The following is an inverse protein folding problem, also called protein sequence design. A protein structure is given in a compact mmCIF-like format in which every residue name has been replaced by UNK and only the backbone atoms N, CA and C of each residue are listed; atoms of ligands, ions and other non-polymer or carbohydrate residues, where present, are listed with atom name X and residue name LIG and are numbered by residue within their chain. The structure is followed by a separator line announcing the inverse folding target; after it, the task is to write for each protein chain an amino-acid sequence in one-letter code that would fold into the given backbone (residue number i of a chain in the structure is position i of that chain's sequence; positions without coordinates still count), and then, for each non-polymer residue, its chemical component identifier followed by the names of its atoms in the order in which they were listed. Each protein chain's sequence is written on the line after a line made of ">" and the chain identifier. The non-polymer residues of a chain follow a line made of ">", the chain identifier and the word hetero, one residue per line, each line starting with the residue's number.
data_IF_699613098416
#
_entry.id   IF_699613098416
#
_cell.length_a   1.000
_cell.length_b   1.000
_cell.length_c   1.000
_cell.angle_alpha   90.00
_cell.angle_beta   90.00
_cell.angle_gamma   90.00
#
_symmetry.space_group_name_H-M   'P 1'
#
loop_
_entity.id
_entity.type
_entity.pdbx_description
1 polymer ?
#
# COMPACT_ATOMS: atom_id res chain seq x y z
N UNK A 1 -12.10 16.02 -0.40
CA UNK A 1 -10.38 15.28 -0.86
C UNK A 1 -10.46 13.58 -0.52
N UNK A 2 -10.74 13.13 -1.32
CA UNK A 2 -10.70 11.57 -1.64
C UNK A 2 -9.30 10.78 -0.87
N UNK A 3 -9.59 9.61 -0.11
CA UNK A 3 -8.40 9.30 0.43
C UNK A 3 -7.29 8.98 -0.66
N UNK A 4 -7.37 8.62 -1.72
CA UNK A 4 -6.44 8.52 -2.26
C UNK A 4 -5.22 9.94 -3.30
N UNK A 5 -6.14 11.14 -2.80
CA UNK A 5 -5.88 12.70 -2.98
C UNK A 5 -4.42 12.73 -1.93
N UNK A 6 -5.22 12.03 -0.64
CA UNK A 6 -4.01 12.65 0.85
C UNK A 6 -2.74 11.61 0.59
N UNK A 7 -2.75 10.19 -0.19
CA UNK A 7 -1.91 9.55 -0.58
C UNK A 7 -0.89 10.22 -1.53
N UNK A 8 -1.80 10.57 -3.00
CA UNK A 8 -0.94 11.74 -3.89
C UNK A 8 -0.02 12.60 -3.20
N UNK A 9 -0.80 13.61 -2.22
CA UNK A 9 -0.54 14.75 -1.78
C UNK A 9 1.22 13.88 -0.87
N UNK A 10 1.15 13.49 -0.20
CA UNK A 10 2.17 12.89 0.36
C UNK A 10 3.30 12.18 -0.27
N UNK A 11 3.30 11.64 -1.22
CA UNK A 11 4.01 11.29 -2.69
C UNK A 11 4.42 11.96 -3.43
N UNK A 12 4.33 13.34 -3.74
CA UNK A 12 4.49 14.62 -4.47
C UNK A 12 5.20 15.70 -3.51
N UNK A 13 5.01 15.44 -2.37
CA UNK A 13 5.89 16.01 -1.49
C UNK A 13 7.27 15.04 -0.93
N UNK A 14 7.40 14.27 -1.14
CA UNK A 14 8.58 13.35 -0.93
C UNK A 14 9.76 13.30 -2.37
N UNK A 15 11.00 13.79 -2.35
CA UNK A 15 12.04 13.31 -2.98
C UNK A 15 11.80 11.69 -3.61
N UNK A 16 12.33 11.56 -4.80
CA UNK A 16 11.89 9.94 -4.97
C UNK A 16 13.13 9.13 -4.12
N UNK A 17 14.24 9.21 -3.65
CA UNK A 17 14.41 8.38 -2.59
C UNK A 17 13.86 8.38 -1.66
N UNK A 18 13.18 9.27 -0.87
CA UNK A 18 12.62 8.88 0.58
C UNK A 18 11.54 8.16 -0.13
N UNK A 19 10.59 8.72 -1.02
CA UNK A 19 9.32 7.76 -0.87
C UNK A 19 9.85 6.12 -1.55
N UNK A 20 10.93 5.90 -2.18
CA UNK A 20 11.37 4.49 -2.27
C UNK A 20 12.08 4.09 -0.90
N UNK A 21 13.02 4.72 -0.21
CA UNK A 21 13.26 4.63 1.21
C UNK A 21 11.92 3.87 2.08
N UNK A 22 10.99 4.54 2.20
CA UNK A 22 9.71 4.71 2.86
C UNK A 22 8.69 3.34 2.45
N UNK A 23 8.78 3.49 1.31
CA UNK A 23 7.58 2.29 0.14
C UNK A 23 8.91 1.09 0.56
N UNK A 24 9.83 1.06 0.30
CA UNK A 24 10.84 -0.29 0.59
C UNK A 24 10.27 -0.83 1.94
N UNK A 25 10.31 -0.47 2.82
CA UNK A 25 9.78 -0.26 4.31
C UNK A 25 8.81 -0.88 4.43
N UNK A 26 7.48 -1.00 3.46
CA UNK A 26 6.40 -1.22 3.88
C UNK A 26 6.31 -2.77 2.95
N UNK A 27 5.29 -3.70 3.47
CA UNK A 27 4.84 -4.57 3.32
C UNK A 27 4.05 -5.12 2.01
N UNK A 28 4.94 -5.56 1.33
CA UNK A 28 3.86 -5.33 -0.29
C UNK A 28 2.06 -5.39 -0.51
N UNK A 29 1.70 -6.12 0.45
CA UNK A 29 0.12 -6.30 1.06
C UNK A 29 -0.14 -5.23 1.09
N UNK A 30 0.13 -4.37 2.27
CA UNK A 30 -0.49 -2.76 2.76
C UNK A 30 -0.16 -1.88 1.51
N UNK A 31 0.90 -1.90 0.98
CA UNK A 31 1.16 -1.18 -0.69
C UNK A 31 0.00 -1.70 -1.53
N UNK A 32 -0.15 -3.06 -2.41
CA UNK A 32 -1.17 -3.49 -3.26
C UNK A 32 -2.47 -3.11 -2.34
N UNK A 33 -2.65 -3.32 -1.46
CA UNK A 33 -4.24 -2.66 -0.87
C UNK A 33 -4.42 -1.14 -1.05
N UNK A 34 -3.50 -0.23 -0.74
CA UNK A 34 -3.95 1.00 -0.77
C UNK A 34 -3.45 1.46 -2.33
N UNK A 35 -3.24 0.66 -3.60
CA UNK A 35 -3.32 0.54 -4.80
C UNK A 35 -4.73 -0.05 -5.38
N UNK A 36 -5.31 -0.04 -4.37
CA UNK A 36 -6.93 -1.10 -5.29
C UNK A 36 -7.50 -0.29 -5.85
N UNK A 37 -7.92 1.41 -4.99
CA UNK A 37 -8.96 1.80 -6.17
C UNK A 37 -8.26 3.01 -6.47
N UNK A 38 -7.21 3.39 -6.91
CA UNK A 38 -6.05 4.31 -7.72
C UNK A 38 -6.40 4.27 -8.81
N UNK A 39 -6.29 5.08 -9.47
CA UNK A 39 -6.36 5.34 -11.08
C UNK A 39 -5.13 4.52 -11.24
N UNK A 40 -4.75 4.15 -13.18
CA UNK A 40 -3.60 3.54 -13.37
C UNK A 40 -2.47 4.38 -13.54
N UNK A 41 -2.87 5.09 -13.71
CA UNK A 41 -1.40 6.54 -14.13
C UNK A 41 -0.47 6.41 -12.74
N UNK A 42 -1.49 6.89 -11.39
CA UNK A 42 -0.75 7.30 -10.22
C UNK A 42 -0.51 5.54 -9.86
N UNK A 43 -0.67 4.86 -9.97
CA UNK A 43 -0.59 3.27 -9.48
C UNK A 43 0.64 3.24 -10.24
N UNK A 44 1.52 3.17 -11.62
CA UNK A 44 2.23 3.09 -12.48
C UNK A 44 3.16 3.75 -11.74
N UNK A 45 3.26 4.80 -11.46
CA UNK A 45 4.18 6.03 -11.13
C UNK A 45 4.79 5.41 -9.45
N UNK A 46 4.35 5.13 -9.11
CA UNK A 46 4.25 4.53 -7.43
C UNK A 46 4.94 3.29 -7.73
N UNK A 47 4.51 2.61 -8.70
CA UNK A 47 5.14 1.45 -9.29
C UNK A 47 6.92 1.58 -9.52
N UNK A 48 6.94 2.46 -10.40
CA UNK A 48 8.05 2.82 -11.16
C UNK A 48 9.57 3.06 -10.04
N UNK A 49 8.92 3.57 -8.69
CA UNK A 49 9.71 4.08 -7.88
C UNK A 49 10.54 2.75 -7.17
N UNK A 50 9.72 1.54 -7.18
CA UNK A 50 9.98 0.39 -6.35
C UNK A 50 11.23 -0.28 -7.34
N UNK A 51 12.06 -1.07 -6.73
CA UNK A 51 12.58 -2.01 -7.48
C UNK A 51 11.85 -3.11 -8.19
N UNK A 52 12.56 -3.71 -8.97
CA UNK A 52 11.60 -4.31 -10.19
C UNK A 52 10.82 -5.71 -9.66
N UNK A 53 11.55 -6.41 -8.42
CA UNK A 53 11.33 -7.45 -7.71
C UNK A 53 10.43 -7.18 -6.71
N UNK A 54 10.19 -6.11 -5.94
CA UNK A 54 9.03 -5.47 -5.33
C UNK A 54 8.49 -5.29 -6.06
N UNK A 55 7.80 -4.49 -7.34
CA UNK A 55 6.94 -4.20 -8.11
C UNK A 55 6.08 -5.50 -8.31
N UNK A 56 7.10 -6.38 -8.82
CA UNK A 56 6.58 -7.76 -9.63
C UNK A 56 5.70 -8.74 -7.95
N UNK A 57 6.61 -8.57 -6.88
CA UNK A 57 5.25 -9.19 -5.63
C UNK A 57 4.13 -8.34 -5.36
N UNK A 58 4.36 -6.95 -5.60
CA UNK A 58 2.63 -6.08 -5.38
C UNK A 58 1.63 -5.96 -6.37
N UNK A 59 2.25 -6.38 -7.48
CA UNK A 59 1.23 -7.08 -8.69
C UNK A 59 1.10 -8.51 -8.38
N UNK A 60 1.73 -9.26 -8.11
CA UNK A 60 0.83 -10.69 -7.57
C UNK A 60 -0.07 -10.94 -6.63
N UNK A 61 0.01 -9.99 -5.53
CA UNK A 61 -0.57 -9.00 -4.23
C UNK A 61 -2.18 -8.70 -4.87
N UNK A 62 -2.07 -7.60 -5.82
CA UNK A 62 -3.32 -7.17 -6.64
C UNK A 62 -3.90 -7.95 -7.27
N UNK A 63 -3.35 -9.06 -8.14
CA UNK A 63 -4.58 -10.26 -8.18
C UNK A 63 -4.73 -11.14 -7.63
N UNK A 64 -3.90 -11.38 -6.16
CA UNK A 64 -4.80 -12.15 -5.33
C UNK A 64 -5.69 -11.25 -4.60
N UNK A 65 -5.83 -9.75 -4.69
CA UNK A 65 -6.69 -9.09 -3.95
C UNK A 65 -7.82 -8.90 -4.50
N UNK A 66 -7.91 -9.32 -6.32
CA UNK A 66 -9.10 -9.32 -6.92
C UNK A 66 -9.83 -10.46 -6.72
N UNK A 67 -8.99 -11.78 -5.87
CA UNK A 67 -9.99 -13.00 -5.68
C UNK A 67 -10.67 -12.78 -4.46
N UNK A 68 -10.09 -11.85 -3.66
CA UNK A 68 -10.58 -11.60 -2.17
C UNK A 68 -11.27 -10.66 -1.90
N UNK A 69 -12.82 -10.93 -1.07
CA UNK A 69 -13.61 -10.04 -0.10
C UNK A 69 -12.94 -9.22 0.46
N UNK A 70 -12.37 -7.89 -0.14
CA UNK A 70 -11.47 -6.99 0.66
C UNK A 70 -12.63 -6.29 0.94
N UNK A 71 -12.52 -5.39 2.16
CA UNK A 71 -13.91 -4.93 3.01
C UNK A 71 -13.18 -3.49 3.00
N UNK A 72 -13.94 -1.92 2.54
CA UNK A 72 -13.52 -1.04 2.87
C UNK A 72 -12.84 -0.40 3.44
N UNK A 73 -13.13 -0.91 4.99
CA UNK A 73 -12.43 -0.95 6.16
C UNK A 73 -10.69 -1.01 6.38
N UNK A 74 -10.65 -2.54 5.51
CA UNK A 74 -9.29 -2.73 5.38
C UNK A 74 -8.31 -1.76 4.42
N UNK A 75 -9.38 -1.75 3.55
CA UNK A 75 -8.46 -1.02 2.24
C UNK A 75 -8.41 0.42 2.88
N UNK A 76 -9.07 1.15 3.90
CA UNK A 76 -8.51 2.05 4.74
C UNK A 76 -7.32 2.23 5.66
N UNK A 77 -7.47 1.48 6.18
CA UNK A 77 -6.45 1.21 7.45
C UNK A 77 -5.00 0.77 6.36
N UNK A 78 -5.17 0.00 5.55
CA UNK A 78 -3.97 0.11 4.86
C UNK A 78 -3.30 1.59 4.56
N UNK A 79 -4.33 2.11 3.89
CA UNK A 79 -4.11 3.63 2.73
C UNK A 79 -3.49 4.30 4.43
N UNK A 80 -4.33 4.70 5.27
CA UNK A 80 -3.91 5.62 6.41
C UNK A 80 -2.57 4.80 7.19
N UNK A 81 -2.46 3.33 7.08
CA UNK A 81 -0.94 3.16 6.82
C UNK A 81 0.09 3.23 6.51
N UNK A 82 -0.05 3.48 5.35
CA UNK A 82 1.25 3.78 3.75
C UNK A 82 1.42 5.61 4.31
N UNK A 83 0.74 5.73 4.39
CA UNK A 83 0.16 7.43 4.35
C UNK A 83 1.23 7.64 5.74
N UNK A 84 0.88 7.31 6.48
CA UNK A 84 1.53 7.75 7.62
C UNK A 84 3.31 7.11 8.05
N UNK A 85 3.81 5.80 6.85
CA UNK A 85 4.74 5.59 7.25
C UNK A 85 5.35 6.79 5.70
N UNK A 86 4.57 7.08 5.02
CA UNK A 86 5.37 8.32 4.26
C UNK A 86 4.95 9.56 4.87
N UNK A 87 4.48 10.00 6.16
CA UNK A 87 4.59 10.85 6.61
C UNK A 87 6.00 10.89 7.78
N UNK A 88 6.93 9.62 7.50
CA UNK A 88 7.62 9.27 8.84
C UNK A 88 7.18 9.43 10.10
N UNK A 89 5.61 9.39 10.33
CA UNK A 89 5.21 8.93 12.25
C UNK A 89 4.71 7.98 12.14
N UNK A 90 5.26 6.99 11.61
CA UNK A 90 4.92 5.70 11.34
C UNK A 90 5.91 4.99 12.74
N UNK A 91 5.65 5.17 14.08
CA UNK A 91 6.08 4.13 15.10
C UNK A 91 5.74 3.15 15.07
N UNK A 92 6.35 1.97 14.56
CA UNK A 92 6.28 0.59 14.69
C UNK A 92 5.43 0.00 14.41
N UNK A 93 5.61 -1.40 13.61
CA UNK A 93 5.19 -2.72 13.19
C UNK A 93 3.74 -2.47 13.90
N UNK A 94 2.77 -2.19 13.22
CA UNK A 94 1.15 -2.66 13.05
C UNK A 94 1.50 -4.10 12.58
N UNK A 95 1.50 -5.28 13.40
CA UNK A 95 1.20 -6.39 13.17
C UNK A 95 0.01 -6.60 12.70
N UNK A 96 0.24 -7.11 11.68
CA UNK A 96 -0.90 -7.03 10.43
C UNK A 96 -1.92 -7.90 11.32
N UNK A 97 -3.21 -7.06 11.06
CA UNK A 97 -4.37 -7.07 11.50
C UNK A 97 -5.36 -8.13 10.83
N UNK A 98 -4.69 -8.64 9.42
CA UNK A 98 -5.81 -9.97 8.47
C UNK A 98 -4.67 -10.93 8.98
N UNK A 99 -6.29 -11.23 10.16
CA UNK A 99 -5.87 -12.80 10.83
C UNK A 99 -6.77 -13.58 9.54
N UNK A 100 -6.06 -14.74 9.30
CA UNK A 100 -6.52 -15.70 8.69
C UNK A 100 -8.05 -16.21 8.90
N UNK A 101 -8.88 -16.20 7.98
CA UNK A 101 -10.12 -17.21 8.95
C UNK A 101 -9.51 -18.48 8.64
N UNK A 102 -9.77 -19.50 9.95
CA UNK A 102 -9.44 -20.64 9.91
C UNK A 102 -10.96 -21.42 9.75
N UNK A 103 -10.81 -21.59 8.07
CA UNK A 103 -11.49 -22.54 8.25
C UNK A 103 -11.98 -23.67 9.32
N UNK A 104 -13.05 -24.15 9.54
CA UNK A 104 -12.56 -25.52 10.55
C UNK A 104 -13.01 -26.75 9.42
N UNK A 105 -12.18 -27.51 9.26
CA UNK A 105 -12.54 -28.50 8.83
C UNK A 105 -13.05 -29.78 10.16
#
# INVERSE_FOLDING_TARGET
>A
MTPNDRLLQEMYGLSTLELQNRLMALPDREIALSLMYMKDGDRHYLLTVLSAEKQKRIREELVLHARLRIHYNQYRLALDHVVDALKGTGKGNLRSYLKPVRYKT
#
